data_IF_964583326496
#
_entry.id   IF_964583326496
#
_cell.length_a   1.000
_cell.length_b   1.000
_cell.length_c   1.000
_cell.angle_alpha   90.00
_cell.angle_beta   90.00
_cell.angle_gamma   90.00
#
_symmetry.space_group_name_H-M   'P 1'
#
loop_
_entity.id
_entity.type
_entity.pdbx_description
1 polymer ?
#
# COMPACT_ATOMS: atom_id res chain seq x y z
N UNK A 1 -19.02 1.02 -22.66
CA UNK A 1 -18.10 1.59 -22.14
C UNK A 1 -19.20 2.21 -20.80
N UNK A 2 -19.42 2.10 -19.30
CA UNK A 2 -19.73 3.19 -18.39
C UNK A 2 -19.32 4.74 -18.64
N UNK A 3 -20.08 5.54 -18.51
CA UNK A 3 -20.05 6.73 -18.34
C UNK A 3 -18.40 7.39 -17.65
N UNK A 4 -18.89 6.68 -16.37
CA UNK A 4 -17.75 7.32 -14.82
C UNK A 4 -16.28 6.36 -15.51
N UNK A 5 -15.89 5.48 -16.13
CA UNK A 5 -15.09 5.12 -16.94
C UNK A 5 -14.12 5.77 -18.15
N UNK A 6 -14.61 7.27 -18.29
CA UNK A 6 -13.65 7.88 -19.52
C UNK A 6 -13.07 8.41 -19.09
N UNK A 7 -11.89 8.63 -20.06
CA UNK A 7 -10.98 9.53 -19.75
C UNK A 7 -11.65 10.66 -19.39
N UNK A 8 -12.47 11.88 -19.57
CA UNK A 8 -13.26 12.90 -19.38
C UNK A 8 -13.39 12.79 -17.82
N UNK A 9 -14.02 11.38 -17.79
CA UNK A 9 -14.84 11.12 -16.33
C UNK A 9 -13.66 10.93 -15.23
N UNK A 10 -12.35 10.53 -15.74
CA UNK A 10 -11.34 10.44 -14.60
C UNK A 10 -10.47 12.06 -14.48
N UNK A 11 -10.71 12.56 -15.66
CA UNK A 11 -9.96 13.74 -15.84
C UNK A 11 -10.71 14.73 -14.98
N UNK A 12 -12.00 14.65 -14.76
CA UNK A 12 -12.96 15.74 -14.15
C UNK A 12 -12.64 15.23 -12.67
N UNK A 13 -12.29 14.42 -12.26
CA UNK A 13 -11.80 13.47 -10.55
C UNK A 13 -10.41 14.71 -10.45
N UNK A 14 -9.31 14.82 -11.31
CA UNK A 14 -8.45 15.26 -11.13
C UNK A 14 -8.33 16.55 -11.33
N UNK A 15 -9.65 17.39 -12.15
CA UNK A 15 -9.53 19.05 -12.18
C UNK A 15 -10.11 19.34 -10.41
N UNK A 16 -11.29 18.17 -9.71
CA UNK A 16 -11.64 18.44 -8.53
C UNK A 16 -10.41 18.59 -7.10
N UNK A 17 -9.37 18.34 -7.51
CA UNK A 17 -8.17 18.42 -7.00
C UNK A 17 -8.02 16.66 -6.22
N UNK A 18 -8.77 15.67 -7.13
CA UNK A 18 -7.88 14.29 -6.74
C UNK A 18 -6.61 14.41 -7.16
N UNK A 19 -5.72 13.43 -6.35
CA UNK A 19 -4.17 13.46 -6.16
C UNK A 19 -3.73 11.62 -5.75
N UNK A 20 -2.82 11.65 -6.02
CA UNK A 20 -2.15 10.06 -5.84
C UNK A 20 -0.62 10.83 -4.68
N UNK A 21 -0.61 10.00 -3.83
CA UNK A 21 0.42 9.98 -2.80
C UNK A 21 1.25 8.54 -3.19
N UNK A 22 2.28 8.65 -3.01
CA UNK A 22 3.36 7.60 -2.63
C UNK A 22 4.13 7.44 -1.42
N UNK A 23 3.34 5.60 -1.14
CA UNK A 23 4.33 5.67 0.31
C UNK A 23 5.04 4.66 -0.19
N UNK A 24 6.48 4.66 0.51
CA UNK A 24 7.53 3.54 -0.22
C UNK A 24 7.34 2.28 0.56
N UNK A 25 7.24 1.23 0.23
CA UNK A 25 7.65 -0.50 0.79
C UNK A 25 9.01 -0.50 0.77
N UNK A 26 9.84 -0.73 1.71
CA UNK A 26 10.99 -0.98 1.53
C UNK A 26 11.70 -2.87 1.99
N UNK A 27 12.57 -3.03 1.80
CA UNK A 27 13.04 -4.81 2.12
C UNK A 27 14.67 -4.22 2.47
N UNK A 28 15.15 -5.39 2.51
CA UNK A 28 16.48 -5.68 2.32
C UNK A 28 17.17 -5.11 4.07
N UNK A 29 18.38 -4.87 4.37
CA UNK A 29 18.99 -4.00 5.28
C UNK A 29 18.04 -2.64 6.00
N UNK A 30 16.91 -3.45 7.06
CA UNK A 30 15.60 -2.78 7.45
C UNK A 30 16.00 -1.49 8.66
N UNK A 31 17.44 -2.40 9.12
CA UNK A 31 17.96 -1.84 10.46
C UNK A 31 19.07 -0.72 10.22
N UNK A 32 19.72 -1.10 8.85
CA UNK A 32 20.59 -0.19 8.53
C UNK A 32 19.97 1.02 7.49
N UNK A 33 20.12 0.65 5.97
CA UNK A 33 20.05 1.60 4.92
C UNK A 33 19.06 0.95 4.14
N UNK A 34 17.29 1.10 4.83
CA UNK A 34 16.56 -0.16 4.12
C UNK A 34 16.37 0.59 1.75
N UNK A 35 16.18 -0.78 1.43
CA UNK A 35 16.25 -0.56 0.37
C UNK A 35 14.52 -0.32 -0.51
N UNK A 36 14.28 0.76 -1.43
CA UNK A 36 13.23 0.76 -1.50
C UNK A 36 12.55 -0.56 -2.53
N UNK A 37 11.70 -0.86 -2.11
CA UNK A 37 10.88 -1.96 -3.44
C UNK A 37 10.14 -1.87 -4.00
N UNK A 38 9.72 -1.08 -4.13
CA UNK A 38 8.16 -0.61 -4.75
C UNK A 38 7.24 0.47 -3.75
N UNK A 39 6.27 1.49 -4.41
CA UNK A 39 5.45 1.85 -3.65
C UNK A 39 3.87 1.43 -4.01
N UNK A 40 3.09 1.91 -2.93
CA UNK A 40 1.56 1.91 -2.85
C UNK A 40 1.31 3.31 -3.33
N UNK A 41 0.74 3.52 -3.67
CA UNK A 41 0.16 4.59 -4.61
C UNK A 41 -1.41 4.75 -3.78
N UNK A 42 -1.80 5.66 -3.25
CA UNK A 42 -2.82 5.84 -2.00
C UNK A 42 -3.62 7.39 -2.46
N UNK A 43 -4.44 7.45 -2.77
CA UNK A 43 -5.53 8.13 -3.43
C UNK A 43 -5.76 9.42 -2.18
N UNK A 44 -5.60 10.57 -2.25
CA UNK A 44 -5.61 11.68 -1.67
C UNK A 44 -6.57 12.76 -2.56
N UNK A 45 -7.39 13.51 -1.57
CA UNK A 45 -8.15 14.65 -2.16
C UNK A 45 -7.68 16.37 -1.79
N UNK A 46 -7.18 17.12 -2.58
CA UNK A 46 -6.77 18.62 -2.07
C UNK A 46 -7.87 19.30 -2.11
N UNK A 47 -8.69 19.92 -1.03
CA UNK A 47 -9.56 20.41 -0.48
C UNK A 47 -8.77 22.13 -1.16
N UNK A 48 -9.57 22.91 -1.85
CA UNK A 48 -9.37 24.22 -2.03
C UNK A 48 -8.93 24.89 -0.87
N UNK A 49 -9.22 24.49 0.19
CA UNK A 49 -8.21 25.53 1.56
C UNK A 49 -6.84 25.06 1.65
N UNK A 50 -6.34 24.24 0.86
CA UNK A 50 -5.27 23.53 0.70
C UNK A 50 -4.86 22.26 1.52
N UNK A 51 -5.94 22.07 2.63
CA UNK A 51 -6.20 20.64 3.45
C UNK A 51 -6.09 19.29 2.57
N UNK A 52 -5.52 18.48 2.35
CA UNK A 52 -5.17 16.96 2.12
C UNK A 52 -5.95 15.86 3.14
N UNK A 53 -7.58 15.22 2.29
CA UNK A 53 -8.10 14.55 2.74
C UNK A 53 -7.24 13.12 2.41
N UNK A 54 -7.31 12.00 3.45
CA UNK A 54 -7.04 10.46 2.66
C UNK A 54 -8.66 9.63 2.66
N UNK A 55 -8.27 9.19 1.51
CA UNK A 55 -9.50 7.83 1.31
C UNK A 55 -10.53 7.84 2.28
N UNK A 56 -9.75 7.59 3.59
CA UNK A 56 -10.56 7.20 4.67
C UNK A 56 -11.74 8.38 5.18
N UNK A 57 -10.97 9.45 5.32
CA UNK A 57 -12.33 10.58 5.31
C UNK A 57 -13.19 11.82 3.82
N UNK A 58 -12.32 11.35 2.60
CA UNK A 58 -13.63 11.52 1.72
C UNK A 58 -14.11 10.51 1.00
N UNK A 59 -14.05 9.45 0.90
CA UNK A 59 -14.69 8.17 0.61
C UNK A 59 -16.08 7.85 1.07
N UNK A 60 -16.50 7.80 2.39
CA UNK A 60 -17.78 8.11 3.19
C UNK A 60 -18.91 9.08 2.09
N UNK A 61 -17.70 10.29 1.75
CA UNK A 61 -18.85 11.26 0.92
C UNK A 61 -19.12 11.09 -0.81
N UNK A 62 -18.47 9.78 -0.73
CA UNK A 62 -18.70 9.89 -2.81
C UNK A 62 -19.70 8.83 -3.03
N UNK A 63 -20.39 9.21 -3.76
CA UNK A 63 -21.22 8.40 -4.72
C UNK A 63 -20.69 7.10 -5.59
N UNK A 64 -21.16 6.21 -5.68
CA UNK A 64 -20.45 4.97 -6.07
C UNK A 64 -20.03 4.68 -7.45
N UNK A 65 -20.36 5.85 -8.65
CA UNK A 65 -20.46 6.54 -9.76
C UNK A 65 -18.77 7.07 -9.82
N UNK A 66 -18.65 8.13 -9.01
CA UNK A 66 -17.51 8.83 -8.30
C UNK A 66 -16.37 7.89 -7.92
N UNK A 67 -16.82 6.60 -6.95
CA UNK A 67 -16.04 5.88 -6.47
C UNK A 67 -15.62 5.11 -7.32
N UNK A 68 -16.57 4.33 -8.24
CA UNK A 68 -15.73 3.48 -9.38
C UNK A 68 -14.87 4.17 -10.70
N UNK A 69 -15.02 5.71 -10.67
CA UNK A 69 -14.16 6.56 -11.33
C UNK A 69 -12.82 7.02 -10.85
N UNK A 70 -12.85 7.11 -9.64
CA UNK A 70 -11.72 7.06 -8.28
C UNK A 70 -10.59 5.03 -8.65
N UNK A 71 -11.10 4.35 -8.94
CA UNK A 71 -10.51 3.34 -8.98
C UNK A 71 -9.85 3.22 -10.39
N UNK A 72 -11.01 3.98 -11.48
CA UNK A 72 -10.31 3.92 -12.68
C UNK A 72 -9.22 4.86 -12.77
N UNK A 73 -9.28 6.17 -11.66
CA UNK A 73 -7.94 6.81 -11.52
C UNK A 73 -6.92 6.56 -11.54
N UNK A 74 -7.27 5.53 -10.27
CA UNK A 74 -6.05 4.74 -9.38
C UNK A 74 -5.29 3.49 -10.58
N UNK A 75 -5.92 3.13 -11.08
CA UNK A 75 -5.74 2.01 -12.54
C UNK A 75 -4.96 3.12 -13.26
N UNK A 76 -5.37 4.04 -13.95
CA UNK A 76 -4.34 5.16 -14.69
C UNK A 76 -2.81 5.34 -13.79
N UNK A 77 -3.38 5.93 -13.22
CA UNK A 77 -1.84 6.09 -12.41
C UNK A 77 -0.80 4.87 -11.94
N UNK A 78 -1.09 4.18 -11.86
CA UNK A 78 -0.58 2.47 -11.43
C UNK A 78 0.26 2.22 -12.89
N UNK A 79 -0.78 2.27 -14.11
CA UNK A 79 -0.23 2.10 -14.84
C UNK A 79 1.28 3.39 -15.09
N UNK A 80 0.62 4.69 -15.31
CA UNK A 80 2.16 5.81 -15.57
C UNK A 80 3.32 5.59 -14.60
N UNK A 81 3.12 4.65 -13.38
CA UNK A 81 3.87 4.95 -12.82
C UNK A 81 4.89 3.40 -12.95
N UNK A 82 4.08 2.25 -13.29
CA UNK A 82 4.97 1.03 -13.69
C UNK A 82 6.00 1.75 -15.20
N UNK A 83 5.48 2.51 -16.53
CA UNK A 83 5.78 2.41 -17.50
C UNK A 83 6.94 3.66 -16.89
N UNK A 84 6.99 4.98 -16.47
CA UNK A 84 7.81 5.89 -16.38
C UNK A 84 8.96 5.58 -15.25
N UNK A 85 9.20 4.65 -14.24
CA UNK A 85 9.63 4.43 -13.08
C UNK A 85 10.87 3.81 -13.95
N UNK A 86 12.05 4.45 -13.85
CA UNK A 86 13.48 4.17 -14.19
C UNK A 86 14.24 2.56 -13.94
N UNK A 87 14.01 2.23 -13.15
CA UNK A 87 14.09 0.96 -12.62
C UNK A 87 13.44 -0.18 -12.17
N UNK A 88 13.57 -1.42 -13.02
CA UNK A 88 12.73 -1.85 -13.70
C UNK A 88 11.90 -2.99 -12.02
N UNK A 89 13.28 -3.12 -11.28
CA UNK A 89 12.55 -3.32 -9.91
C UNK A 89 11.66 -2.80 -9.19
N UNK A 90 11.28 -1.79 -9.23
CA UNK A 90 9.97 -1.40 -8.79
C UNK A 90 8.38 -1.56 -8.70
N UNK A 91 8.30 -2.35 -7.87
CA UNK A 91 6.81 -2.66 -7.94
C UNK A 91 5.56 -1.70 -7.46
N UNK A 92 4.62 -1.29 -7.84
CA UNK A 92 3.23 0.03 -7.24
C UNK A 92 2.44 -0.98 -7.44
N UNK A 93 1.94 -0.52 -6.27
CA UNK A 93 0.68 -1.87 -5.64
C UNK A 93 -0.27 -0.11 -5.13
N UNK A 94 -1.64 -0.59 -5.40
CA UNK A 94 -2.71 0.30 -5.44
C UNK A 94 -4.18 -0.84 -4.95
N UNK A 95 -5.18 0.21 -4.15
CA UNK A 95 -6.04 -0.41 -3.95
C UNK A 95 -7.47 -0.79 -5.00
N UNK A 96 -8.24 -1.37 -5.30
CA UNK A 96 -8.85 -1.85 -6.00
C UNK A 96 -10.11 -2.27 -4.66
N UNK A 97 -11.58 -2.07 -4.93
CA UNK A 97 -12.65 -2.22 -4.78
C UNK A 97 -13.20 -3.95 -5.17
N UNK A 98 -13.33 -4.92 -4.59
CA UNK A 98 -14.12 -5.64 -4.62
C UNK A 98 -15.23 -5.79 -5.74
N UNK A 99 -16.27 -4.50 -5.37
CA UNK A 99 -17.29 -4.59 -5.78
C UNK A 99 -16.69 -3.98 -7.51
N UNK A 100 -15.99 -3.25 -7.54
CA UNK A 100 -15.26 -2.75 -9.28
C UNK A 100 -14.95 -3.94 -9.27
N UNK A 101 -14.08 -5.02 -9.09
CA UNK A 101 -13.15 -5.62 -9.45
C UNK A 101 -14.53 -7.27 -10.22
N UNK A 102 -15.65 -7.24 -9.60
CA UNK A 102 -16.62 -7.61 -9.61
C UNK A 102 -17.71 -7.24 -10.59
N UNK A 103 -17.84 -5.95 -11.12
CA UNK A 103 -18.25 -5.56 -12.53
C UNK A 103 -17.54 -5.78 -13.48
N UNK A 104 -18.41 -6.59 -14.59
CA UNK A 104 -18.03 -6.53 -15.47
C UNK A 104 -17.48 -5.50 -16.27
N UNK A 105 -18.30 -4.70 -16.18
CA UNK A 105 -17.41 -3.05 -17.18
C UNK A 105 -16.45 -2.51 -16.91
N UNK A 106 -16.12 -2.71 -15.52
CA UNK A 106 -15.35 -2.52 -14.42
C UNK A 106 -13.98 -3.23 -15.10
N UNK A 107 -14.20 -4.61 -14.94
CA UNK A 107 -12.98 -5.88 -15.58
C UNK A 107 -12.45 -5.41 -16.45
N UNK A 108 -13.84 -5.51 -17.69
CA UNK A 108 -13.40 -5.20 -19.12
C UNK A 108 -12.37 -4.40 -19.37
N UNK A 109 -12.69 -2.96 -18.36
CA UNK A 109 -12.04 -2.11 -18.45
C UNK A 109 -10.39 -2.14 -18.13
N UNK A 110 -9.96 -1.97 -17.19
CA UNK A 110 -8.99 -3.13 -16.68
C UNK A 110 -8.40 -3.66 -17.48
N UNK A 111 -8.92 -4.77 -17.51
CA UNK A 111 -8.11 -5.78 -18.65
C UNK A 111 -7.62 -5.42 -20.15
N UNK A 112 -8.73 -4.27 -20.68
CA UNK A 112 -8.36 -3.58 -22.11
C UNK A 112 -7.07 -3.01 -21.81
N UNK A 113 -6.98 -1.79 -20.13
CA UNK A 113 -5.94 -1.00 -20.55
C UNK A 113 -4.50 -1.50 -19.92
N UNK A 114 -4.84 -3.35 -19.05
CA UNK A 114 -3.89 -3.81 -19.43
C UNK A 114 -2.89 -4.87 -20.24
N UNK A 115 -3.91 -4.78 -21.26
CA UNK A 115 -3.68 -5.86 -22.12
C UNK A 115 -2.85 -5.37 -23.59
N UNK A 116 -2.54 -3.71 -23.54
CA UNK A 116 -1.37 -2.60 -24.23
C UNK A 116 -0.45 -2.43 -23.69
N UNK A 117 0.05 -2.86 -22.38
CA UNK A 117 1.63 -3.21 -21.81
C UNK A 117 2.08 -4.15 -22.02
N UNK A 118 3.25 -3.68 -21.75
CA UNK A 118 4.11 -5.22 -21.54
C UNK A 118 4.09 -5.71 -20.71
N UNK A 119 4.87 -7.21 -20.84
CA UNK A 119 4.37 -8.03 -19.53
C UNK A 119 5.58 -7.50 -18.42
N UNK A 120 7.15 -6.91 -18.47
CA UNK A 120 8.18 -6.07 -17.74
C UNK A 120 6.56 -5.11 -16.57
N UNK A 121 6.28 -4.61 -17.59
CA UNK A 121 5.52 -3.50 -17.03
C UNK A 121 4.17 -3.68 -16.08
N UNK A 122 3.26 -4.90 -16.70
CA UNK A 122 1.99 -5.63 -15.82
C UNK A 122 2.93 -6.22 -14.52
N UNK A 123 3.75 -6.77 -14.70
CA UNK A 123 4.41 -8.08 -13.68
C UNK A 123 4.77 -6.83 -12.67
N UNK A 124 5.04 -5.57 -12.62
CA UNK A 124 4.95 -3.92 -11.40
C UNK A 124 3.88 -3.91 -10.70
N UNK A 125 2.71 -4.26 -11.62
CA UNK A 125 1.71 -3.81 -10.84
C UNK A 125 0.85 -4.85 -9.61
N UNK A 126 0.46 -4.50 -8.39
CA UNK A 126 -0.06 -5.31 -7.71
C UNK A 126 -0.84 -5.21 -7.37
N UNK A 127 -2.23 -5.08 -7.27
CA UNK A 127 -3.82 -4.88 -6.90
C UNK A 127 -3.67 -5.41 -5.85
N UNK A 128 -4.23 -4.50 -4.84
CA UNK A 128 -4.75 -5.04 -3.28
C UNK A 128 -6.23 -4.30 -3.51
N UNK A 129 -6.44 -5.70 -2.50
CA UNK A 129 -8.02 -6.17 -1.94
C UNK A 129 -8.36 -6.24 -0.49
N UNK A 130 -9.09 -5.38 0.26
CA UNK A 130 -9.18 -5.26 1.35
C UNK A 130 -9.97 -7.12 1.90
N UNK A 131 -8.91 -7.78 2.89
CA UNK A 131 -9.32 -8.66 3.66
C UNK A 131 -10.51 -8.65 4.68
N UNK A 132 -10.46 -7.75 4.46
CA UNK A 132 -12.06 -7.67 5.90
C UNK A 132 -13.58 -7.70 5.29
N UNK A 133 -13.41 -7.35 3.91
CA UNK A 133 -14.40 -7.60 2.99
C UNK A 133 -14.60 -9.40 2.66
N UNK A 134 -13.19 -10.14 3.23
CA UNK A 134 -13.49 -11.34 2.96
C UNK A 134 -13.99 -11.68 3.85
N UNK A 135 -13.89 -11.35 5.42
CA UNK A 135 -14.25 -11.91 6.72
C UNK A 135 -15.94 -11.52 6.63
N UNK A 136 -16.74 -11.09 5.67
CA UNK A 136 -18.02 -11.11 5.42
C UNK A 136 -18.83 -12.37 4.37
N UNK A 137 -19.34 -13.29 5.12
CA UNK A 137 -19.43 -14.18 4.29
C UNK A 137 -20.38 -14.40 3.40
N UNK A 138 -21.35 -13.15 3.89
CA UNK A 138 -23.35 -13.52 3.46
C UNK A 138 -22.81 -12.61 2.48
N UNK A 139 -22.02 -11.33 2.03
CA UNK A 139 -22.16 -10.19 1.38
C UNK A 139 -20.76 -10.87 -0.19
N UNK A 140 -19.80 -11.81 0.59
CA UNK A 140 -19.17 -12.36 0.00
C UNK A 140 -19.03 -13.01 -1.04
N UNK A 141 -20.17 -13.97 -0.81
CA UNK A 141 -20.11 -14.82 -1.41
C UNK A 141 -21.00 -14.92 -3.04
N UNK A 142 -21.35 -13.51 -3.12
CA UNK A 142 -22.45 -13.16 -4.22
C UNK A 142 -21.33 -12.39 -5.36
N UNK A 143 -20.06 -12.11 -5.02
CA UNK A 143 -18.73 -11.67 -5.31
C UNK A 143 -18.26 -12.49 -6.06
N UNK A 144 -17.69 -13.41 -5.77
CA UNK A 144 -16.46 -14.60 -4.90
C UNK A 144 -16.60 -15.17 -6.74
N UNK A 145 -17.90 -15.33 -7.23
CA UNK A 145 -17.26 -16.17 -8.63
C UNK A 145 -16.93 -15.16 -9.63
N UNK A 146 -17.45 -14.07 -9.55
CA UNK A 146 -17.04 -12.84 -10.73
C UNK A 146 -15.40 -12.45 -10.42
N UNK A 147 -15.40 -11.77 -8.71
CA UNK A 147 -13.94 -11.50 -8.28
C UNK A 147 -12.83 -12.31 -8.69
N UNK A 148 -13.49 -13.82 -8.23
CA UNK A 148 -12.21 -14.96 -8.51
C UNK A 148 -11.67 -14.88 -10.17
N UNK A 149 -12.80 -14.73 -11.30
CA UNK A 149 -12.73 -14.94 -12.62
C UNK A 149 -11.59 -13.24 -13.05
N UNK A 150 -11.91 -12.28 -12.71
CA UNK A 150 -10.97 -11.59 -13.12
C UNK A 150 -9.67 -11.28 -12.22
N UNK A 151 -9.44 -11.91 -11.25
CA UNK A 151 -8.33 -11.87 -10.61
C UNK A 151 -7.16 -12.82 -11.45
N UNK A 152 -8.05 -13.88 -11.65
CA UNK A 152 -7.27 -15.29 -12.64
C UNK A 152 -6.63 -14.79 -13.95
N UNK A 153 -7.74 -13.60 -14.42
CA UNK A 153 -7.18 -12.93 -15.95
C UNK A 153 -6.05 -11.64 -15.63
N UNK A 154 -6.27 -11.08 -14.56
CA UNK A 154 -5.41 -10.43 -14.22
C UNK A 154 -3.98 -10.89 -14.10
N UNK A 155 -4.05 -12.08 -12.76
CA UNK A 155 -2.57 -13.12 -12.58
C UNK A 155 -2.33 -13.47 -14.16
N UNK A 156 -3.24 -14.12 -14.81
CA UNK A 156 -2.65 -14.52 -16.35
C UNK A 156 -1.68 -13.77 -17.25
N UNK A 157 -2.23 -12.10 -16.93
CA UNK A 157 -1.68 -11.12 -17.96
C UNK A 157 0.17 -10.72 -17.05
N UNK A 158 0.30 -11.38 -15.84
CA UNK A 158 1.47 -11.30 -14.96
C UNK A 158 1.37 -9.98 -13.66
N UNK A 159 0.25 -9.55 -13.26
CA UNK A 159 -0.24 -8.72 -12.40
C UNK A 159 -0.56 -9.54 -11.32
N UNK A 160 0.16 -9.08 -10.75
CA UNK A 160 -0.19 -9.25 -8.86
C UNK A 160 -1.12 -9.35 -7.95
N UNK A 161 -1.76 -10.01 -7.31
CA UNK A 161 -2.49 -9.36 -6.38
C UNK A 161 -2.43 -9.65 -4.62
N UNK A 162 -2.50 -8.89 -4.15
CA UNK A 162 -2.51 -9.12 -2.96
C UNK A 162 -3.54 -8.79 -2.12
N UNK A 163 -3.92 -9.60 -1.42
CA UNK A 163 -5.30 -9.23 -0.02
C UNK A 163 -4.27 -8.50 1.37
N UNK A 164 -4.90 -7.69 1.35
CA UNK A 164 -4.47 -6.55 2.74
C UNK A 164 -5.19 -6.38 3.89
N UNK A 165 -5.49 -6.05 4.76
CA UNK A 165 -5.62 -5.70 5.96
C UNK A 165 -5.63 -7.06 6.69
N UNK A 166 -4.60 -7.97 6.62
CA UNK A 166 -4.13 -9.49 7.59
C UNK A 166 -4.37 -8.89 8.61
N UNK A 167 -5.47 -9.51 9.78
CA UNK A 167 -4.73 -9.59 11.11
C UNK A 167 -5.73 -11.18 11.96
N UNK A 168 -5.12 -11.47 12.92
CA UNK A 168 -5.11 -12.69 13.78
C UNK A 168 -7.18 -12.80 14.09
N UNK A 169 -7.65 -11.44 13.98
CA UNK A 169 -9.47 -11.53 13.79
C UNK A 169 -9.89 -11.70 13.07
N UNK A 170 -9.62 -11.92 11.55
CA UNK A 170 -9.84 -12.27 10.15
C UNK A 170 -9.99 -13.82 9.78
N UNK A 171 -11.24 -14.28 9.73
CA UNK A 171 -11.00 -15.63 9.18
C UNK A 171 -10.77 -15.68 7.54
N UNK A 172 -9.79 -14.59 6.94
CA UNK A 172 -9.18 -14.45 5.91
C UNK A 172 -8.98 -15.77 5.56
N UNK A 173 -7.72 -16.52 5.72
CA UNK A 173 -6.89 -17.58 5.40
C UNK A 173 -7.85 -18.42 4.39
N UNK A 174 -8.93 -18.53 4.51
CA UNK A 174 -9.50 -19.61 3.86
C UNK A 174 -9.99 -19.39 2.38
N UNK A 175 -10.43 -17.54 2.88
CA UNK A 175 -10.56 -17.34 1.32
C UNK A 175 -9.23 -16.65 0.48
N UNK A 176 -8.17 -16.54 1.11
CA UNK A 176 -7.05 -16.18 0.07
C UNK A 176 -6.88 -17.77 -0.61
N UNK A 177 -6.99 -19.11 0.18
CA UNK A 177 -6.47 -20.15 -0.30
C UNK A 177 -7.42 -20.39 -1.54
N UNK A 178 -8.66 -19.72 -1.97
CA UNK A 178 -9.79 -19.93 -3.07
C UNK A 178 -9.22 -18.70 -4.49
N UNK A 179 -8.81 -17.69 -4.17
CA UNK A 179 -7.91 -16.76 -4.78
C UNK A 179 -6.43 -16.90 -5.44
N UNK A 180 -6.25 -16.25 -6.33
CA UNK A 180 -5.00 -16.38 -7.12
C UNK A 180 -3.75 -15.34 -6.37
N UNK A 181 -3.50 -15.52 -4.91
CA UNK A 181 -2.67 -14.17 -4.41
C UNK A 181 -1.41 -14.81 -4.73
N UNK A 182 -0.83 -13.06 -4.85
CA UNK A 182 1.34 -13.14 -5.13
C UNK A 182 1.47 -12.69 -3.80
N UNK A 183 0.71 -12.15 -2.76
CA UNK A 183 1.39 -11.27 -1.47
C UNK A 183 0.25 -11.08 -0.40
N UNK A 184 0.75 -10.76 0.58
CA UNK A 184 -0.22 -10.86 1.57
C UNK A 184 0.20 -9.71 2.39
N UNK A 185 -0.67 -8.80 2.76
CA UNK A 185 -0.33 -7.49 3.56
C UNK A 185 -1.34 -7.87 5.43
N UNK A 186 0.08 -7.56 6.33
CA UNK A 186 -0.49 -7.47 7.65
C UNK A 186 -0.56 -6.15 8.23
N UNK A 187 -1.49 -6.05 8.52
CA UNK A 187 -2.28 -4.53 9.35
C UNK A 187 -1.84 -4.04 10.02
N UNK A 188 -1.53 -2.62 10.54
CA UNK A 188 -1.00 -2.60 12.06
C UNK A 188 -1.39 -3.02 13.28
N UNK A 189 -2.82 -3.34 13.23
CA UNK A 189 -2.73 -4.14 14.55
C UNK A 189 -2.63 -5.61 14.70
N UNK A 190 -2.28 -6.02 13.67
CA UNK A 190 -1.34 -7.37 13.83
C UNK A 190 -0.10 -7.39 13.99
N UNK A 191 0.62 -6.46 13.36
CA UNK A 191 1.95 -5.97 14.54
C UNK A 191 1.86 -5.61 15.41
N UNK A 192 1.01 -4.76 15.90
CA UNK A 192 0.78 -4.62 17.47
C UNK A 192 0.78 -5.69 18.18
N UNK A 193 -0.30 -6.88 17.91
CA UNK A 193 -0.39 -7.54 18.46
C UNK A 193 0.75 -8.78 18.55
N UNK A 194 1.26 -9.03 17.62
CA UNK A 194 2.69 -9.61 17.39
C UNK A 194 3.64 -8.89 18.80
N UNK A 195 3.72 -7.71 18.86
CA UNK A 195 4.49 -7.05 19.54
C UNK A 195 4.48 -7.10 21.21
N UNK A 196 3.14 -7.80 21.21
CA UNK A 196 2.47 -7.75 22.58
C UNK A 196 3.00 -8.90 23.05
N UNK A 197 2.53 -9.89 21.93
CA UNK A 197 2.84 -11.12 22.31
C UNK A 197 4.29 -12.17 22.68
N UNK A 198 5.50 -11.33 22.14
CA UNK A 198 6.74 -11.41 22.16
C UNK A 198 6.87 -10.80 23.32
N UNK A 199 5.88 -9.66 24.03
CA UNK A 199 6.44 -9.23 25.66
C UNK A 199 5.72 -10.13 26.27
N UNK A 200 5.10 -11.08 26.61
CA UNK A 200 4.61 -11.69 26.85
C UNK A 200 3.02 -11.01 27.73
N UNK A 201 2.65 -10.09 27.02
CA UNK A 201 1.48 -9.79 27.14
C UNK A 201 0.10 -10.10 26.30
N UNK A 202 -0.03 -10.90 26.10
CA UNK A 202 -1.46 -11.40 25.21
C UNK A 202 -1.85 -12.95 26.51
N UNK A 203 -3.19 -12.96 26.08
CA UNK A 203 -3.97 -14.16 26.86
C UNK A 203 -3.71 -15.32 26.15
N UNK A 204 -3.76 -16.64 26.24
CA UNK A 204 -3.61 -18.04 25.91
C UNK A 204 -4.90 -17.89 24.10
N UNK A 205 -5.91 -17.40 24.33
CA UNK A 205 -6.77 -17.35 23.11
C UNK A 205 -5.98 -16.57 22.06
N UNK A 206 -5.36 -15.49 22.48
CA UNK A 206 -5.20 -14.22 21.52
C UNK A 206 -3.70 -14.87 21.09
N UNK A 207 -2.86 -15.83 21.96
CA UNK A 207 -1.21 -16.49 21.61
C UNK A 207 -2.12 -17.05 20.48
N UNK A 208 -2.61 -18.07 20.58
CA UNK A 208 -3.29 -19.09 19.34
C UNK A 208 -3.37 -18.72 18.26
N UNK A 209 -3.95 -17.80 17.92
CA UNK A 209 -4.67 -16.69 16.89
C UNK A 209 -3.48 -15.99 16.46
N UNK A 210 -2.96 -15.67 17.24
CA UNK A 210 -1.50 -15.01 16.64
C UNK A 210 -0.57 -16.35 16.01
N UNK A 211 -0.31 -17.63 16.76
CA UNK A 211 0.74 -18.26 16.07
C UNK A 211 0.24 -18.91 14.66
N UNK A 212 -1.43 -18.83 14.72
CA UNK A 212 -1.80 -19.49 13.50
C UNK A 212 -1.57 -18.08 12.67
N UNK A 213 -1.94 -17.18 13.04
CA UNK A 213 -1.45 -15.97 12.04
C UNK A 213 0.01 -16.37 11.06
N UNK A 214 1.08 -16.00 12.20
CA UNK A 214 2.27 -16.29 12.17
C UNK A 214 3.18 -17.39 11.25
N UNK A 215 2.51 -18.65 11.44
CA UNK A 215 2.68 -19.76 10.91
C UNK A 215 2.00 -19.29 9.19
N UNK A 216 0.56 -18.77 9.13
CA UNK A 216 0.17 -18.69 7.67
C UNK A 216 1.56 -17.87 6.87
N UNK A 217 1.58 -16.60 7.72
CA UNK A 217 2.50 -15.51 6.90
C UNK A 217 3.97 -16.55 6.48
N UNK A 218 4.51 -17.15 7.18
CA UNK A 218 5.52 -17.69 7.03
C UNK A 218 5.30 -18.96 5.64
N UNK A 219 4.44 -19.33 5.52
CA UNK A 219 3.56 -20.30 4.84
C UNK A 219 3.50 -19.43 3.31
N UNK A 220 2.78 -18.70 3.00
CA UNK A 220 2.79 -17.45 2.43
C UNK A 220 4.19 -17.17 1.80
N UNK A 221 4.91 -16.75 2.27
CA UNK A 221 6.49 -16.40 2.21
C UNK A 221 6.96 -17.49 1.25
N UNK A 222 6.97 -19.09 2.18
CA UNK A 222 7.36 -20.37 1.36
C UNK A 222 7.09 -20.82 0.01
N UNK A 223 5.62 -20.66 0.06
CA UNK A 223 5.02 -20.58 -1.51
C UNK A 223 5.10 -19.72 -2.69
N UNK A 224 6.19 -18.48 -2.45
CA UNK A 224 6.85 -17.30 -3.46
C UNK A 224 5.82 -16.06 -2.88
N UNK A 225 4.87 -15.99 -2.01
CA UNK A 225 4.24 -14.75 -1.93
C UNK A 225 5.06 -13.68 -1.24
N UNK A 226 5.03 -12.54 -1.82
CA UNK A 226 5.29 -11.05 -1.06
C UNK A 226 4.40 -11.43 0.19
N UNK A 227 5.11 -10.86 1.40
CA UNK A 227 4.70 -10.73 2.86
C UNK A 227 4.96 -9.61 3.41
N UNK A 228 4.04 -8.66 3.38
CA UNK A 228 4.31 -7.04 3.73
C UNK A 228 3.68 -7.10 5.20
N UNK A 229 4.24 -5.64 5.84
CA UNK A 229 3.82 -5.69 6.98
C UNK A 229 3.68 -3.75 6.77
N UNK A 230 2.17 -3.32 6.97
CA UNK A 230 2.36 -2.32 7.01
C UNK A 230 1.91 -2.08 9.04
N UNK A 231 2.00 -0.11 8.87
CA UNK A 231 1.99 0.26 10.02
C UNK A 231 3.00 0.39 10.81
N UNK A 232 4.20 0.40 10.34
CA UNK A 232 5.30 0.44 11.28
C UNK A 232 6.20 1.81 11.18
N UNK A 233 5.79 1.92 12.51
CA UNK A 233 5.79 3.56 12.92
C UNK A 233 7.28 3.54 13.94
N UNK A 234 7.98 2.56 14.36
CA UNK A 234 9.37 2.36 15.00
C UNK A 234 10.30 1.23 14.29
N UNK A 235 11.07 1.36 14.06
CA UNK A 235 12.51 0.32 13.38
C UNK A 235 12.03 -0.78 14.37
N UNK A 236 11.94 -0.91 15.60
CA UNK A 236 11.63 -2.26 16.74
C UNK A 236 11.05 -2.69 16.20
N UNK A 237 9.62 -2.32 15.43
CA UNK A 237 8.86 -3.33 15.02
C UNK A 237 9.18 -4.52 14.15
N UNK A 238 9.83 -3.87 13.28
CA UNK A 238 9.96 -4.83 12.52
C UNK A 238 11.07 -6.78 12.51
N UNK A 239 11.14 -6.24 13.81
CA UNK A 239 11.87 -7.69 14.52
C UNK A 239 10.71 -8.30 15.17
N UNK A 240 9.35 -8.00 15.63
CA UNK A 240 8.28 -8.58 15.59
C UNK A 240 7.77 -9.27 14.45
N UNK A 241 7.40 -8.26 13.36
CA UNK A 241 7.14 -8.39 11.99
C UNK A 241 8.03 -9.77 11.21
N UNK A 242 9.54 -9.68 11.64
CA UNK A 242 9.98 -10.61 10.93
C UNK A 242 9.63 -12.33 11.02
N UNK A 243 9.04 -12.86 12.54
CA UNK A 243 8.64 -13.95 12.90
C UNK A 243 7.55 -13.96 11.66
N UNK A 244 6.39 -13.21 11.63
CA UNK A 244 5.18 -13.39 10.67
C UNK A 244 5.90 -14.10 9.26
N UNK A 245 6.96 -13.98 8.82
CA UNK A 245 7.58 -14.59 7.62
C UNK A 245 7.51 -13.38 6.79
N UNK A 246 7.64 -12.11 6.88
CA UNK A 246 7.52 -10.83 6.76
C UNK A 246 8.54 -10.36 6.04
N UNK A 247 8.75 -9.96 4.83
CA UNK A 247 10.19 -9.56 3.62
C UNK A 247 10.36 -7.86 3.49
N UNK A 248 8.74 -7.57 3.57
CA UNK A 248 8.95 -6.33 3.22
C UNK A 248 8.04 -5.19 4.31
N UNK A 249 8.28 -4.54 4.28
CA UNK A 249 7.64 -3.12 5.26
C UNK A 249 7.63 -1.94 4.70
N UNK A 250 6.49 -1.23 5.58
CA UNK A 250 5.72 0.09 5.53
C UNK A 250 5.09 0.59 6.65
N UNK A 251 5.34 2.13 6.65
CA UNK A 251 4.97 2.49 7.45
C UNK A 251 5.74 3.96 8.32
N UNK A 252 5.40 4.55 8.91
CA UNK A 252 6.08 6.56 8.94
C UNK A 252 7.97 6.23 9.71
N UNK A 253 7.97 4.63 9.60
CA UNK A 253 9.61 4.96 9.78
C UNK A 253 10.76 4.22 8.73
N UNK A 254 10.05 4.07 7.56
CA UNK A 254 10.77 4.24 6.29
C UNK A 254 9.80 5.16 5.35
N UNK A 255 8.82 5.91 5.36
CA UNK A 255 8.32 7.01 5.08
C UNK A 255 6.67 7.70 5.13
N UNK A 256 6.11 8.58 5.26
CA UNK A 256 5.13 9.27 5.09
C UNK A 256 4.81 8.76 3.18
N UNK A 257 2.98 9.14 3.40
CA UNK A 257 2.59 9.18 1.84
C UNK A 257 2.80 10.27 1.67
N UNK A 258 3.74 10.82 0.54
CA UNK A 258 3.73 11.79 -0.22
C UNK A 258 3.09 12.40 -1.51
N UNK A 259 1.81 13.46 -1.67
CA UNK A 259 2.02 13.61 -3.06
C UNK A 259 3.04 14.49 -3.78
N UNK A 260 2.93 15.15 -5.14
CA UNK A 260 3.49 15.81 -5.81
C UNK A 260 4.11 16.74 -5.01
N UNK A 261 3.07 17.26 -4.48
CA UNK A 261 2.85 19.14 -3.82
C UNK A 261 3.42 18.83 -1.90
N UNK A 262 3.86 17.69 -1.81
CA UNK A 262 4.44 17.51 -0.41
C UNK A 262 5.66 17.13 -0.47
N UNK A 263 6.05 16.55 -2.19
CA UNK A 263 7.43 16.45 -2.16
C UNK A 263 7.81 17.60 -1.54
N UNK A 264 9.17 18.34 -0.45
CA UNK A 264 10.28 19.36 -0.30
C UNK A 264 10.82 19.86 -1.74
N UNK A 265 10.61 21.12 -1.97
CA UNK A 265 11.61 21.96 -3.53
C UNK A 265 12.83 21.85 -3.51
N UNK A 266 13.39 20.34 -3.78
CA UNK A 266 14.73 19.64 -4.06
C UNK A 266 14.70 19.36 -5.45
N UNK A 267 15.05 20.75 -6.40
CA UNK A 267 15.79 20.31 -7.47
C UNK A 267 17.05 20.70 -7.57
N UNK A 268 17.62 21.25 -6.40
CA UNK A 268 19.18 21.31 -6.30
C UNK A 268 19.56 20.59 -4.71
N UNK A 269 19.63 19.30 -4.71
CA UNK A 269 20.95 18.28 -3.65
C UNK A 269 21.11 17.32 -4.48
N UNK A 270 22.62 17.10 -4.57
CA UNK A 270 23.44 15.96 -4.98
C UNK A 270 22.90 15.23 -3.22
N UNK A 271 23.38 13.47 -3.98
CA UNK A 271 23.09 12.77 -3.12
C UNK A 271 24.40 12.68 -1.48
N UNK A 272 23.19 13.00 -0.69
CA UNK A 272 24.13 12.61 0.66
C UNK A 272 22.75 13.25 1.46
N UNK A 273 22.10 11.99 2.33
CA UNK A 273 21.69 11.61 3.52
C UNK A 273 22.25 12.19 4.89
N UNK A 274 22.37 13.38 5.14
CA UNK A 274 21.79 13.72 6.42
C UNK A 274 21.66 15.58 7.07
N UNK A 275 21.50 16.33 7.46
CA UNK A 275 21.63 16.87 8.26
C UNK A 275 20.30 17.45 8.87
N UNK A 276 19.82 17.42 10.06
CA UNK A 276 18.49 18.04 11.14
C UNK A 276 17.52 19.12 10.73
N UNK A 277 16.40 18.47 10.86
CA UNK A 277 15.42 19.22 11.38
C UNK A 277 15.99 20.53 11.95
N UNK A 278 15.36 21.63 11.23
CA UNK A 278 15.48 23.25 11.55
C UNK A 278 13.82 23.84 11.93
N UNK A 279 13.53 23.90 13.26
CA UNK A 279 12.16 24.78 13.63
C UNK A 279 12.33 24.89 15.13
N UNK A 280 12.92 26.05 15.54
CA UNK A 280 12.94 26.53 17.29
C UNK A 280 13.83 27.73 17.22
N UNK A 281 13.95 28.76 17.03
CA UNK A 281 14.46 30.13 17.18
C UNK A 281 14.48 29.94 18.97
N UNK A 282 15.32 29.87 19.57
CA UNK A 282 16.15 30.93 20.55
C UNK A 282 17.27 30.30 21.14
N UNK A 283 18.23 31.27 21.46
CA UNK A 283 19.54 31.01 22.36
C UNK A 283 20.73 29.93 21.92
N UNK A 284 21.84 30.40 21.32
CA UNK A 284 22.89 30.67 21.16
C UNK A 284 23.31 31.63 20.60
N UNK A 285 23.79 32.68 21.43
CA UNK A 285 24.87 33.59 21.09
C UNK A 285 26.04 33.12 21.89
N UNK A 286 27.44 33.00 22.01
CA UNK A 286 28.41 32.90 23.00
C UNK A 286 28.97 31.55 22.54
N UNK A 287 29.73 30.54 21.71
CA UNK A 287 30.47 30.18 21.65
C UNK A 287 31.71 30.01 20.18
N UNK A 288 31.76 31.03 19.69
CA UNK A 288 32.71 30.62 18.57
C UNK A 288 33.54 32.00 18.41
N UNK A 289 33.82 32.67 19.89
CA UNK A 289 35.19 33.47 20.40
C UNK A 289 35.80 32.90 21.38
N UNK A 290 36.86 32.11 21.30
CA UNK A 290 37.64 31.57 22.00
C UNK A 290 38.58 30.67 21.56
N UNK A 291 39.05 30.33 20.55
CA UNK A 291 40.72 29.59 19.83
C UNK A 291 41.38 30.60 18.76
N UNK A 292 41.66 31.91 19.18
CA UNK A 292 42.36 32.73 18.17
C UNK A 292 43.22 33.76 19.52
N UNK A 293 43.35 33.12 20.84
CA UNK A 293 44.63 34.11 21.32
C UNK A 293 45.01 33.00 22.71
N UNK A 294 46.20 32.37 22.76
CA UNK A 294 46.09 31.46 23.74
C UNK A 294 46.90 29.71 23.22
#
# INVERSE_FOLDING_TARGET
MKKCLTLPAIRKLEAKGFRVANQPIVTGDIQGIPQVAGYELLPRFLAEDQTILTARDFEQQMGIEDLTTLDALMVQEAIGASVSAESSDLFFSFNLRVSSLSDSGFADFLISRLAVMNTVERSRLVVEIDGSHLADGKSFSNYLPRLKKTLVELTSMGVRICVDGFNHRTNGFRLVSQLPVDAIKFCPEAVKAESRFLEGKCSDSESMDLEVMRSFGVSMRAWGCLVIADGIEARAQTSAAKGMGVTHYQGSAFGQALVEADLPDVLDAPASINRSYRGGDTEVKDFCQAMASG
#
